data_IF_410897450827
#
_entry.id   IF_410897450827
#
_cell.length_a   1.000
_cell.length_b   1.000
_cell.length_c   1.000
_cell.angle_alpha   90.00
_cell.angle_beta   90.00
_cell.angle_gamma   90.00
#
_symmetry.space_group_name_H-M   'P 1'
#
loop_
_entity.id
_entity.type
_entity.pdbx_description
1 polymer ?
#
# COMPACT_ATOMS: atom_id res chain seq x y z
N UNK A 1 -28.87 51.55 8.31
CA UNK A 1 -29.04 50.81 9.68
C UNK A 1 -29.30 49.45 8.97
N UNK A 2 -30.33 49.23 8.28
CA UNK A 2 -30.29 47.44 8.10
C UNK A 2 -29.63 46.71 7.37
N UNK A 3 -28.95 47.06 6.52
CA UNK A 3 -28.43 45.94 5.46
C UNK A 3 -27.03 45.70 6.65
N UNK A 4 -26.36 46.37 7.72
CA UNK A 4 -25.13 45.89 8.73
C UNK A 4 -25.92 44.98 9.30
N UNK A 5 -27.51 45.06 9.62
CA UNK A 5 -27.63 43.91 10.54
C UNK A 5 -27.58 42.37 9.59
N UNK A 6 -27.80 42.29 8.50
CA UNK A 6 -27.90 41.41 7.53
C UNK A 6 -27.21 40.95 7.26
N UNK A 7 -26.02 41.87 6.86
CA UNK A 7 -24.47 41.32 7.33
C UNK A 7 -23.94 40.69 7.86
N UNK A 8 -24.28 41.22 9.30
CA UNK A 8 -23.91 40.46 10.70
C UNK A 8 -24.72 39.38 10.65
N UNK A 9 -25.59 39.04 10.92
CA UNK A 9 -26.30 37.83 10.72
C UNK A 9 -26.25 36.85 9.48
N UNK A 10 -25.97 37.00 8.39
CA UNK A 10 -25.19 36.58 7.36
C UNK A 10 -23.92 35.75 7.45
N UNK A 11 -23.26 37.11 8.53
CA UNK A 11 -21.78 36.35 8.81
C UNK A 11 -21.54 35.38 9.74
N UNK A 12 -22.51 35.52 11.08
CA UNK A 12 -22.99 34.93 12.00
C UNK A 12 -23.32 33.34 11.58
N UNK A 13 -24.01 33.03 10.68
CA UNK A 13 -24.78 31.86 10.50
C UNK A 13 -23.68 31.18 9.12
N UNK A 14 -22.73 31.89 8.68
CA UNK A 14 -21.83 31.28 7.89
C UNK A 14 -20.33 30.66 8.99
N UNK A 15 -20.26 31.71 9.96
CA UNK A 15 -19.27 30.66 10.87
C UNK A 15 -20.03 29.55 11.94
N UNK A 16 -21.77 29.42 11.78
CA UNK A 16 -22.17 28.54 12.85
C UNK A 16 -22.35 27.01 11.76
N UNK A 17 -22.66 27.56 10.34
CA UNK A 17 -22.50 26.52 9.32
C UNK A 17 -21.29 25.78 8.61
N UNK A 18 -19.97 26.67 8.94
CA UNK A 18 -18.51 26.07 8.66
C UNK A 18 -17.87 25.27 10.53
N UNK A 19 -18.78 25.26 11.24
CA UNK A 19 -18.28 24.45 12.57
C UNK A 19 -18.44 22.77 12.44
N UNK A 20 -18.34 22.28 10.89
CA UNK A 20 -18.90 20.97 11.11
C UNK A 20 -17.63 20.08 11.55
N UNK A 21 -17.43 19.80 12.50
CA UNK A 21 -16.22 18.83 12.86
C UNK A 21 -16.44 17.50 12.06
N UNK A 22 -15.66 17.95 10.89
CA UNK A 22 -15.19 16.50 9.75
C UNK A 22 -14.12 16.19 10.72
N UNK A 23 -13.96 15.15 11.85
CA UNK A 23 -12.86 14.48 12.12
C UNK A 23 -12.35 12.74 11.17
N UNK A 24 -11.60 12.99 11.22
CA UNK A 24 -11.46 11.27 10.05
C UNK A 24 -10.84 10.23 11.94
N UNK A 25 -10.82 9.30 11.17
CA UNK A 25 -10.51 8.08 11.95
C UNK A 25 -9.64 8.80 12.89
N UNK A 26 -9.01 8.64 13.91
CA UNK A 26 -7.56 8.92 14.33
C UNK A 26 -6.98 7.27 14.37
N UNK A 27 -6.04 7.44 13.40
CA UNK A 27 -4.75 6.62 13.69
C UNK A 27 -4.24 5.90 14.81
N UNK A 28 -4.86 6.77 15.85
CA UNK A 28 -3.83 6.89 17.05
C UNK A 28 -3.46 5.65 18.13
N UNK A 29 -4.17 4.49 17.51
CA UNK A 29 -4.35 3.12 18.93
C UNK A 29 -4.10 1.66 18.30
N UNK A 30 -3.50 2.42 16.96
CA UNK A 30 -2.76 1.19 15.82
C UNK A 30 -1.43 0.51 16.43
N UNK A 31 -1.26 -0.72 16.98
CA UNK A 31 0.00 -1.42 17.72
C UNK A 31 0.54 -1.25 16.61
N UNK A 32 2.45 -0.82 16.84
CA UNK A 32 3.10 -0.53 15.74
C UNK A 32 3.80 -2.51 15.68
N UNK A 33 4.36 -2.79 14.20
CA UNK A 33 4.88 -4.26 14.11
C UNK A 33 5.71 -3.85 13.13
N UNK A 34 6.68 -4.93 12.93
CA UNK A 34 7.77 -4.75 11.96
C UNK A 34 8.00 -6.18 11.19
N UNK A 35 8.83 -5.92 10.20
CA UNK A 35 8.93 -6.97 9.46
C UNK A 35 9.77 -8.28 10.18
N UNK A 36 9.26 -9.40 9.29
CA UNK A 36 9.78 -10.42 9.48
C UNK A 36 11.28 -10.69 10.34
N UNK A 37 11.53 -10.97 10.86
CA UNK A 37 12.68 -11.22 11.55
C UNK A 37 14.26 -11.71 11.32
N UNK A 38 13.31 -12.85 10.47
CA UNK A 38 14.09 -14.52 10.68
C UNK A 38 14.14 -14.68 9.15
N UNK A 39 14.64 -14.11 8.04
CA UNK A 39 14.37 -14.34 6.96
C UNK A 39 14.98 -16.23 6.33
N UNK A 40 15.87 -16.21 7.10
CA UNK A 40 17.06 -17.33 7.04
C UNK A 40 16.36 -18.78 7.46
N UNK A 41 15.10 -18.58 8.40
CA UNK A 41 14.04 -19.67 8.65
C UNK A 41 13.40 -20.25 7.60
N UNK A 42 12.94 -19.44 6.33
CA UNK A 42 12.07 -19.96 5.01
C UNK A 42 13.12 -20.50 4.56
N UNK A 43 12.33 -21.33 3.64
CA UNK A 43 13.09 -22.12 2.51
C UNK A 43 13.04 -20.53 1.23
N UNK A 44 12.58 -19.52 0.56
CA UNK A 44 13.14 -18.37 0.31
C UNK A 44 14.60 -17.51 0.57
N UNK A 45 14.27 -17.02 1.50
CA UNK A 45 15.27 -16.72 2.98
C UNK A 45 16.86 -17.47 3.00
N UNK A 46 16.75 -19.06 2.86
CA UNK A 46 17.70 -20.12 3.09
C UNK A 46 18.52 -19.83 1.69
N UNK A 47 17.54 -19.96 0.57
CA UNK A 47 18.06 -19.78 -0.73
C UNK A 47 18.78 -18.93 -1.50
N UNK A 48 17.98 -17.50 -0.76
CA UNK A 48 19.29 -16.49 -1.00
C UNK A 48 20.38 -15.83 0.13
N UNK A 49 20.21 -16.58 0.85
CA UNK A 49 21.19 -16.40 2.13
C UNK A 49 22.55 -16.81 1.23
N UNK A 50 22.69 -18.26 1.19
CA UNK A 50 23.19 -18.89 0.32
C UNK A 50 23.83 -18.53 -0.68
N UNK A 51 23.37 -18.10 -1.69
CA UNK A 51 23.35 -16.81 -2.54
C UNK A 51 24.28 -15.70 -2.08
N UNK A 52 23.87 -14.67 -1.74
CA UNK A 52 24.20 -13.66 -1.04
C UNK A 52 25.95 -13.98 -0.64
N UNK A 53 26.14 -15.40 0.11
CA UNK A 53 27.29 -15.31 0.36
C UNK A 53 28.30 -16.05 -0.17
N UNK A 54 28.10 -16.28 -1.77
CA UNK A 54 28.65 -15.88 -2.68
C UNK A 54 29.52 -15.29 -3.61
N UNK A 55 28.67 -13.98 -2.90
CA UNK A 55 28.86 -12.77 -3.31
C UNK A 55 29.49 -11.60 -2.64
N UNK A 56 30.60 -10.82 -3.04
CA UNK A 56 31.15 -10.02 -1.65
C UNK A 56 30.28 -9.19 -1.12
N UNK A 57 30.27 -8.96 0.30
CA UNK A 57 29.41 -8.51 1.20
C UNK A 57 28.74 -7.34 1.22
N UNK A 58 27.13 -7.03 1.47
CA UNK A 58 26.61 -6.34 1.46
C UNK A 58 25.91 -6.25 -0.34
N UNK A 59 26.07 -7.00 -1.25
CA UNK A 59 25.61 -6.79 -2.16
C UNK A 59 24.21 -7.44 -2.63
N UNK A 60 23.49 -7.36 -3.57
CA UNK A 60 22.11 -7.72 -3.49
C UNK A 60 21.97 -8.06 -5.08
N UNK A 61 21.23 -8.90 -5.33
CA UNK A 61 21.10 -9.55 -6.65
C UNK A 61 19.94 -8.73 -7.11
N UNK A 62 19.57 -8.36 -8.62
CA UNK A 62 18.33 -7.86 -9.04
C UNK A 62 17.67 -8.62 -10.13
N UNK A 63 16.90 -8.09 -11.25
CA UNK A 63 16.43 -8.72 -11.64
C UNK A 63 14.98 -8.11 -12.23
N UNK A 64 15.30 -7.44 -13.71
CA UNK A 64 14.25 -6.53 -14.47
C UNK A 64 12.75 -7.33 -14.58
N UNK A 65 11.94 -6.34 -14.29
CA UNK A 65 10.33 -6.71 -14.62
C UNK A 65 10.12 -5.71 -15.43
N UNK A 66 9.98 -5.65 -17.10
CA UNK A 66 9.78 -4.60 -17.73
C UNK A 66 8.22 -5.22 -18.51
N UNK A 67 7.92 -6.55 -18.76
CA UNK A 67 6.68 -6.60 -19.18
C UNK A 67 5.70 -6.73 -17.80
N UNK A 68 4.25 -6.38 -18.39
CA UNK A 68 3.43 -6.62 -17.15
C UNK A 68 2.88 -7.86 -16.66
N UNK A 69 2.70 -8.67 -17.68
CA UNK A 69 2.44 -10.15 -17.23
C UNK A 69 3.06 -10.63 -16.55
N UNK A 70 4.38 -10.22 -16.45
CA UNK A 70 5.63 -10.92 -16.00
C UNK A 70 5.73 -10.24 -14.58
N UNK A 71 5.39 -9.12 -14.54
CA UNK A 71 5.46 -8.43 -13.08
C UNK A 71 4.41 -8.73 -12.25
N UNK A 72 3.07 -9.30 -12.94
CA UNK A 72 2.11 -9.75 -12.29
C UNK A 72 2.25 -11.37 -11.52
N UNK A 73 2.74 -12.13 -12.59
CA UNK A 73 3.08 -13.59 -12.60
C UNK A 73 4.42 -13.58 -11.11
N UNK A 74 5.25 -12.64 -11.42
CA UNK A 74 6.21 -12.42 -10.35
C UNK A 74 5.55 -12.47 -8.80
N UNK A 75 5.25 -11.52 -8.83
CA UNK A 75 4.39 -11.29 -7.60
C UNK A 75 3.24 -12.67 -7.05
N UNK A 76 2.23 -12.98 -8.13
CA UNK A 76 1.69 -14.05 -7.37
C UNK A 76 2.66 -15.74 -7.47
N UNK A 77 3.41 -15.71 -7.59
CA UNK A 77 4.27 -16.89 -7.72
C UNK A 77 5.43 -16.41 -5.99
N UNK A 78 5.92 -15.36 -5.73
CA UNK A 78 6.07 -15.05 -4.59
C UNK A 78 5.01 -14.89 -3.40
N UNK A 79 3.57 -14.97 -3.60
CA UNK A 79 2.46 -14.87 -2.86
C UNK A 79 2.43 -16.55 -2.35
N UNK A 80 2.40 -17.30 -3.57
CA UNK A 80 2.40 -18.95 -3.23
C UNK A 80 3.47 -19.58 -2.79
N UNK A 81 4.66 -18.70 -2.46
CA UNK A 81 5.53 -19.51 -1.97
C UNK A 81 6.01 -18.88 -0.44
N UNK A 82 5.50 -17.37 -0.70
CA UNK A 82 5.26 -17.16 1.00
C UNK A 82 5.11 -18.05 2.33
N UNK A 83 6.32 -18.03 3.24
CA UNK A 83 5.98 -18.74 4.31
C UNK A 83 5.34 -18.51 5.55
N UNK A 84 6.13 -16.89 5.92
CA UNK A 84 5.52 -16.33 6.85
C UNK A 84 5.15 -14.90 7.10
N UNK A 85 5.78 -13.97 6.07
CA UNK A 85 5.26 -12.74 6.03
C UNK A 85 5.12 -12.33 4.22
N UNK A 86 4.39 -11.09 4.43
CA UNK A 86 4.10 -10.73 2.75
C UNK A 86 3.63 -8.81 3.68
N UNK A 87 4.82 -8.13 2.97
CA UNK A 87 4.63 -6.74 3.43
C UNK A 87 4.37 -6.06 1.90
N UNK A 88 3.33 -5.42 1.91
CA UNK A 88 2.68 -4.78 1.05
C UNK A 88 2.54 -3.55 0.81
N UNK A 89 2.68 -2.33 0.02
CA UNK A 89 2.44 -1.43 -0.24
C UNK A 89 2.42 -0.31 -1.21
N UNK A 90 1.17 0.04 -1.77
CA UNK A 90 0.74 0.73 -3.07
C UNK A 90 0.21 1.85 -3.40
N UNK A 91 0.04 2.77 -3.94
CA UNK A 91 -0.51 3.87 -3.83
C UNK A 91 -2.18 3.77 -4.57
N UNK A 92 -2.06 3.01 -5.42
CA UNK A 92 -3.17 2.38 -5.83
C UNK A 92 -3.59 1.37 -5.74
N UNK A 93 -4.89 0.39 -6.01
CA UNK A 93 -5.50 -0.64 -5.88
C UNK A 93 -6.67 -0.59 -6.96
N UNK A 94 -6.92 -0.74 -7.86
CA UNK A 94 -8.31 -0.86 -8.86
C UNK A 94 -8.72 -2.30 -8.21
N UNK A 95 -10.47 -2.33 -8.51
CA UNK A 95 -11.34 -3.14 -7.96
C UNK A 95 -11.70 -3.66 -9.25
N UNK A 96 -10.71 -4.24 -10.32
CA UNK A 96 -10.74 -5.05 -11.65
C UNK A 96 -10.52 -6.13 -11.16
N UNK A 97 -10.14 -7.09 -12.68
CA UNK A 97 -9.48 -8.52 -12.48
C UNK A 97 -8.70 -8.93 -11.77
N UNK A 98 -7.31 -7.52 -12.23
CA UNK A 98 -5.90 -7.53 -11.27
C UNK A 98 -5.97 -7.75 -10.38
N UNK A 99 -6.54 -6.17 -9.63
CA UNK A 99 -7.06 -6.40 -8.08
C UNK A 99 -7.69 -7.51 -7.79
N UNK A 100 -8.65 -8.18 -8.33
CA UNK A 100 -9.41 -9.28 -7.60
C UNK A 100 -8.29 -10.05 -7.73
N UNK A 101 -7.74 -10.62 -8.28
CA UNK A 101 -6.81 -12.00 -8.26
C UNK A 101 -5.80 -11.46 -7.31
N UNK A 102 -5.18 -10.35 -7.30
CA UNK A 102 -3.78 -9.69 -6.36
C UNK A 102 -4.52 -10.33 -4.86
N UNK A 103 -5.37 -9.46 -4.45
CA UNK A 103 -5.84 -9.90 -3.31
C UNK A 103 -6.45 -11.07 -3.12
N UNK A 104 -6.70 -11.89 -3.92
CA UNK A 104 -7.27 -13.53 -3.77
C UNK A 104 -5.72 -14.32 -3.84
N UNK A 105 -4.37 -13.50 -4.04
CA UNK A 105 -3.26 -14.18 -3.92
C UNK A 105 -3.17 -14.30 -2.56
N UNK A 106 -2.86 -12.87 -1.81
CA UNK A 106 -2.74 -12.78 -0.90
C UNK A 106 -3.82 -13.11 0.18
N UNK A 107 -5.02 -13.55 -0.03
CA UNK A 107 -5.73 -14.02 1.17
C UNK A 107 -5.53 -16.07 1.35
N UNK A 108 -5.17 -16.19 -0.23
CA UNK A 108 -4.71 -17.46 -0.11
C UNK A 108 -3.36 -17.73 0.25
N UNK A 109 -2.75 -16.86 0.75
CA UNK A 109 -1.14 -16.79 1.33
C UNK A 109 -1.66 -16.67 2.74
N UNK A 110 -2.64 -16.21 3.18
CA UNK A 110 -2.90 -15.74 4.77
C UNK A 110 -3.70 -17.07 5.26
N UNK A 111 -4.10 -17.95 4.50
CA UNK A 111 -5.03 -18.88 4.66
C UNK A 111 -3.88 -19.96 4.67
N UNK A 112 -2.52 -20.13 4.67
CA UNK A 112 -1.87 -20.90 4.61
C UNK A 112 -0.94 -20.25 6.26
N UNK A 113 -1.55 -19.43 7.04
CA UNK A 113 -0.68 -19.09 7.88
C UNK A 113 0.06 -17.60 8.14
N UNK A 114 0.52 -17.41 6.70
CA UNK A 114 1.33 -16.02 6.22
C UNK A 114 0.65 -14.92 6.51
N UNK A 115 1.71 -13.80 7.45
CA UNK A 115 0.79 -12.37 7.99
C UNK A 115 1.09 -11.36 6.90
N UNK A 116 0.35 -11.04 6.57
CA UNK A 116 0.14 -9.91 5.28
C UNK A 116 -0.55 -8.73 6.25
N UNK A 117 0.28 -7.73 6.10
CA UNK A 117 0.34 -6.40 6.21
C UNK A 117 0.57 -5.33 5.05
N UNK A 118 -0.58 -5.81 4.61
CA UNK A 118 -1.11 -4.03 3.52
C UNK A 118 -1.58 -2.59 3.67
N UNK A 119 -0.56 -1.95 3.00
CA UNK A 119 -0.58 -0.65 3.59
C UNK A 119 -1.08 -0.06 1.80
N UNK A 120 -1.93 0.69 1.98
CA UNK A 120 -2.72 1.75 0.78
C UNK A 120 -2.91 2.81 0.92
N UNK A 121 -2.43 3.76 -0.01
CA UNK A 121 -2.64 5.21 -0.02
C UNK A 121 -4.52 5.53 -0.83
N UNK A 122 -4.61 6.65 0.09
CA UNK A 122 -6.33 6.66 -0.49
C UNK A 122 -6.32 8.19 -1.20
N UNK A 123 -5.90 7.93 -2.46
CA UNK A 123 -5.75 8.43 -3.16
C UNK A 123 -7.15 8.67 -4.08
N UNK A 124 -7.38 7.40 -4.39
CA UNK A 124 -8.27 7.01 -5.96
C UNK A 124 -9.84 6.52 -4.90
N UNK A 125 -10.52 7.68 -5.57
CA UNK A 125 -12.13 7.22 -5.22
C UNK A 125 -12.43 5.63 -5.50
N UNK A 126 -11.97 4.78 -6.71
CA UNK A 126 -12.06 3.52 -6.66
C UNK A 126 -11.42 2.47 -5.80
N UNK A 127 -10.28 2.73 -5.05
CA UNK A 127 -10.18 1.70 -4.23
C UNK A 127 -11.22 1.98 -2.61
N UNK A 128 -12.36 2.77 -2.72
CA UNK A 128 -13.18 3.20 -1.93
C UNK A 128 -14.02 2.09 -1.48
N UNK A 129 -14.44 0.99 -2.80
CA UNK A 129 -15.47 -0.12 -3.00
C UNK A 129 -14.66 -1.75 -2.95
N UNK A 130 -13.80 -1.67 -2.88
CA UNK A 130 -12.49 -2.64 -3.42
C UNK A 130 -12.46 -3.73 -2.51
N UNK A 131 -13.59 -3.85 -1.03
CA UNK A 131 -13.46 -4.83 -0.27
C UNK A 131 -12.41 -5.10 0.86
N UNK A 132 -11.52 -3.88 0.61
CA UNK A 132 -10.35 -3.88 1.69
C UNK A 132 -10.70 -3.77 3.26
N UNK A 133 -12.09 -3.49 3.74
CA UNK A 133 -12.67 -3.93 5.02
C UNK A 133 -13.20 -5.50 5.06
N UNK A 134 -13.51 -6.12 3.95
CA UNK A 134 -13.98 -7.85 4.61
C UNK A 134 -12.32 -8.06 4.31
N UNK A 135 -11.09 -7.66 3.70
CA UNK A 135 -10.04 -8.53 3.47
C UNK A 135 -9.24 -8.10 5.04
N UNK A 136 -9.47 -6.75 5.85
CA UNK A 136 -8.78 -6.90 7.14
C UNK A 136 -9.70 -7.68 7.79
N UNK A 137 -10.78 -8.50 7.85
CA UNK A 137 -11.02 -9.38 8.98
C UNK A 137 -10.56 -10.33 8.68
N UNK A 138 -10.07 -10.58 8.06
CA UNK A 138 -8.97 -12.08 8.13
C UNK A 138 -7.68 -12.05 9.08
N UNK A 139 -8.03 -13.38 9.72
CA UNK A 139 -7.23 -12.98 10.99
C UNK A 139 -5.86 -13.04 11.01
N UNK A 140 -5.60 -13.27 9.32
CA UNK A 140 -3.78 -12.97 8.93
C UNK A 140 -3.45 -11.79 8.32
N UNK A 141 -4.23 -11.33 8.70
CA UNK A 141 -4.31 -10.20 7.40
C UNK A 141 -4.20 -8.47 8.31
N UNK A 142 -3.50 -7.43 7.90
CA UNK A 142 -4.12 -6.49 8.61
C UNK A 142 -4.03 -5.18 7.54
N UNK A 143 -4.89 -4.38 7.71
CA UNK A 143 -4.95 -3.42 6.42
C UNK A 143 -4.76 -2.24 6.55
N UNK A 144 -3.97 -1.17 6.27
CA UNK A 144 -3.44 0.12 6.88
C UNK A 144 -3.80 1.40 5.94
N UNK A 145 -4.38 2.30 5.91
CA UNK A 145 -4.91 3.33 5.06
C UNK A 145 -3.66 4.63 5.64
N UNK A 146 -2.71 5.25 4.43
CA UNK A 146 -1.90 5.96 5.30
C UNK A 146 -2.76 7.19 4.48
N UNK A 147 -2.28 8.44 4.92
CA UNK A 147 -3.52 9.60 4.79
C UNK A 147 -4.91 9.86 4.47
N UNK A 148 -6.13 8.99 5.25
CA UNK A 148 -7.57 9.13 4.40
C UNK A 148 -7.71 10.19 4.67
N UNK A 149 -8.70 10.54 2.93
CA UNK A 149 -9.62 11.34 3.09
C UNK A 149 -10.88 11.37 4.17
N UNK A 150 -11.66 11.95 4.34
CA UNK A 150 -12.76 11.26 5.12
C UNK A 150 -14.25 11.43 3.93
N UNK A 151 -14.58 10.76 4.52
CA UNK A 151 -15.97 10.40 3.83
C UNK A 151 -17.15 10.82 3.91
N UNK A 152 -17.17 12.33 4.88
CA UNK A 152 -18.01 13.05 4.58
C UNK A 152 -18.01 14.69 4.48
N UNK A 153 -17.17 14.59 3.85
CA UNK A 153 -16.18 15.68 3.44
C UNK A 153 -15.54 16.13 1.65
N UNK A 154 -15.99 16.76 1.28
CA UNK A 154 -15.54 17.12 -0.46
C UNK A 154 -13.62 16.71 -0.19
N UNK A 155 -13.13 16.26 -1.15
CA UNK A 155 -12.30 15.95 -1.41
C UNK A 155 -11.27 17.62 -1.24
N UNK A 156 -12.00 18.00 -2.22
CA UNK A 156 -11.41 19.52 -2.65
C UNK A 156 -11.46 20.53 -1.06
N UNK A 157 -12.05 20.58 -0.32
CA UNK A 157 -12.61 21.34 0.98
C UNK A 157 -11.41 20.38 1.77
N UNK A 158 -10.92 19.23 1.72
CA UNK A 158 -9.86 18.71 2.64
C UNK A 158 -8.99 19.16 2.03
N UNK A 159 -8.20 18.46 0.50
CA UNK A 159 -7.31 19.65 0.21
C UNK A 159 -6.62 20.90 0.56
N UNK A 160 -7.82 22.06 0.91
CA UNK A 160 -7.66 23.44 1.45
C UNK A 160 -7.35 23.30 3.04
N UNK A 161 -7.91 22.21 3.48
CA UNK A 161 -7.83 22.59 5.18
C UNK A 161 -6.78 21.32 5.59
N UNK A 162 -6.59 20.90 4.68
CA UNK A 162 -5.53 19.45 5.31
C UNK A 162 -4.11 19.67 4.23
N UNK A 163 -3.74 20.86 4.05
CA UNK A 163 -1.93 21.38 3.38
C UNK A 163 -1.20 20.55 4.14
N UNK A 164 -0.36 19.82 3.61
CA UNK A 164 0.87 19.24 3.57
C UNK A 164 0.85 17.95 4.10
N UNK A 165 -0.66 17.02 4.44
CA UNK A 165 -0.51 16.05 5.14
C UNK A 165 -1.57 15.30 4.18
N UNK A 166 -2.25 16.24 3.57
CA UNK A 166 -3.26 15.37 1.79
C UNK A 166 -2.20 15.64 0.67
N UNK A 167 -1.52 16.45 0.55
CA UNK A 167 -0.27 16.45 -0.54
C UNK A 167 1.02 15.55 -0.46
N UNK A 168 1.55 15.28 0.92
CA UNK A 168 2.26 14.19 1.39
C UNK A 168 1.55 12.43 1.04
N UNK A 169 1.80 12.00 0.10
CA UNK A 169 1.44 10.97 -0.15
C UNK A 169 2.62 9.85 -0.15
N UNK A 170 2.26 8.25 0.09
CA UNK A 170 3.06 7.41 -0.18
C UNK A 170 2.76 7.03 -1.86
N UNK A 171 3.60 7.24 -2.76
CA UNK A 171 3.89 6.93 -3.99
C UNK A 171 4.65 5.48 -4.13
N UNK A 172 5.30 5.04 -3.25
CA UNK A 172 5.51 4.08 -2.91
C UNK A 172 4.89 2.34 -3.14
N UNK A 173 5.41 2.02 -4.65
CA UNK A 173 4.86 0.25 -4.75
C UNK A 173 5.82 -0.71 -3.88
N UNK A 174 5.57 -1.52 -3.25
CA UNK A 174 6.87 -2.76 -2.91
C UNK A 174 5.91 -3.56 -2.49
N UNK A 175 6.66 -4.87 -2.71
CA UNK A 175 5.92 -6.18 -2.28
C UNK A 175 6.66 -7.35 -1.65
N UNK A 176 6.99 -7.30 -0.75
CA UNK A 176 8.13 -8.01 -0.08
C UNK A 176 7.39 -9.31 0.41
N UNK A 177 8.01 -10.29 0.35
CA UNK A 177 8.24 -11.64 0.64
C UNK A 177 9.18 -12.24 2.18
N UNK A 178 8.64 -12.45 3.07
CA UNK A 178 9.27 -13.27 4.28
C UNK A 178 10.79 -12.37 4.84
N UNK A 179 10.57 -11.14 4.45
CA UNK A 179 11.76 -9.84 4.39
C UNK A 179 12.84 -10.40 3.48
N UNK A 180 12.49 -11.29 2.77
CA UNK A 180 14.07 -11.74 1.94
C UNK A 180 14.29 -11.48 0.13
N UNK A 181 13.26 -11.43 -0.39
CA UNK A 181 13.28 -10.54 -1.45
C UNK A 181 11.86 -10.18 -1.73
N UNK A 182 11.78 -8.86 -2.43
CA UNK A 182 11.43 -7.72 -2.93
C UNK A 182 10.56 -6.85 -4.26
N UNK A 183 9.85 -6.52 -4.60
CA UNK A 183 9.96 -6.19 -5.92
C UNK A 183 9.16 -4.70 -5.39
N UNK A 184 10.10 -3.56 -6.38
CA UNK A 184 9.78 -2.22 -6.29
C UNK A 184 9.67 -1.75 -7.88
N UNK A 185 9.01 -0.79 -8.16
CA UNK A 185 8.56 -0.38 -9.38
C UNK A 185 8.02 0.61 -9.31
N UNK A 186 7.20 0.95 -10.41
CA UNK A 186 6.23 1.89 -10.93
C UNK A 186 4.71 1.55 -10.95
N UNK A 187 4.51 0.12 -11.28
CA UNK A 187 3.24 -0.37 -11.34
C UNK A 187 2.33 0.05 -9.95
N UNK A 188 0.95 0.14 -9.89
CA UNK A 188 -0.02 0.25 -9.36
C UNK A 188 -0.66 -1.03 -9.70
N UNK A 189 -2.13 -1.29 -8.96
CA UNK A 189 -2.90 -3.01 -8.83
C UNK A 189 -3.56 -2.16 -9.68
N UNK A 190 -3.71 -2.88 -11.07
CA UNK A 190 -5.35 -2.88 -11.54
C UNK A 190 -4.68 -3.10 -13.48
N UNK A 191 -5.77 -3.41 -13.98
CA UNK A 191 -6.14 -4.14 -15.22
C UNK A 191 -4.60 -2.99 -16.16
N UNK A 192 -4.67 -1.89 -16.48
CA UNK A 192 -3.92 -1.25 -17.09
C UNK A 192 -2.28 -1.40 -16.58
N UNK A 193 -2.04 -1.84 -15.55
CA UNK A 193 -0.65 -1.96 -15.12
C UNK A 193 0.02 -2.64 -15.88
N UNK A 194 -0.76 -4.78 -15.99
CA UNK A 194 -0.23 -5.76 -16.23
C UNK A 194 -0.53 -6.31 -17.71
N UNK A 195 -0.82 -5.21 -18.64
CA UNK A 195 -1.36 -5.39 -19.83
C UNK A 195 -2.61 -6.50 -19.91
N UNK A 196 -3.57 -6.11 -19.51
CA UNK A 196 -5.01 -6.68 -19.06
C UNK A 196 -6.49 -6.05 -19.85
N UNK A 197 -5.47 -4.51 -19.83
CA UNK A 197 -7.02 -3.95 -20.31
C UNK A 197 -6.90 -3.70 -21.63
N UNK A 198 -7.85 -2.94 -22.61
CA UNK A 198 -8.32 -3.20 -23.43
C UNK A 198 -8.11 -1.89 -24.30
N UNK A 199 -7.53 -0.47 -24.34
CA UNK A 199 -7.70 0.47 -24.77
C UNK A 199 -5.95 0.82 -24.78
N UNK A 200 -5.08 0.63 -23.40
CA UNK A 200 -3.63 0.80 -24.13
C UNK A 200 -2.63 -0.21 -22.66
N UNK A 201 -1.53 -0.04 -23.10
CA UNK A 201 -0.43 -0.94 -22.35
C UNK A 201 0.11 0.20 -21.56
N UNK A 202 0.45 -0.30 -20.25
CA UNK A 202 0.83 1.18 -19.51
C UNK A 202 2.43 0.54 -19.59
N UNK A 203 3.23 1.40 -20.08
CA UNK A 203 4.55 1.27 -19.99
C UNK A 203 5.20 1.36 -18.15
N UNK A 204 6.33 0.36 -17.61
CA UNK A 204 6.45 1.18 -16.60
C UNK A 204 7.76 0.03 -16.60
N UNK A 205 8.48 -0.06 -15.06
CA UNK A 205 9.81 -0.54 -14.95
C UNK A 205 9.35 -1.50 -13.52
N UNK A 206 9.49 -2.78 -13.46
CA UNK A 206 9.40 -3.02 -11.91
C UNK A 206 10.91 -3.91 -11.61
N UNK A 207 11.25 -4.28 -10.72
CA UNK A 207 12.86 -4.87 -10.52
C UNK A 207 12.39 -5.95 -9.03
N UNK A 208 12.71 -7.45 -9.14
CA UNK A 208 12.93 -8.02 -8.20
C UNK A 208 13.75 -7.37 -7.33
N UNK A 209 14.54 -7.09 -6.11
CA UNK A 209 15.68 -7.42 -5.26
C UNK A 209 15.98 -8.57 -4.35
N UNK A 210 17.15 -9.18 -4.47
CA UNK A 210 17.16 -10.24 -3.16
C UNK A 210 18.00 -10.23 -2.42
N UNK A 211 18.19 -10.23 -0.87
CA UNK A 211 19.40 -10.16 -0.21
C UNK A 211 19.06 -8.59 0.74
N UNK A 212 20.66 -8.07 1.34
CA UNK A 212 20.51 -7.08 1.80
C UNK A 212 19.10 -5.65 1.30
N UNK A 213 18.99 -5.33 0.07
CA UNK A 213 18.01 -4.28 -0.36
C UNK A 213 16.77 -5.05 0.29
N UNK A 214 16.45 -6.31 0.18
CA UNK A 214 14.98 -6.55 0.22
C UNK A 214 14.59 -6.13 2.07
N UNK A 215 15.66 -6.03 2.60
CA UNK A 215 15.74 -5.40 4.72
C UNK A 215 15.66 -4.23 4.68
N UNK A 216 15.97 -3.54 3.44
CA UNK A 216 15.73 -1.83 3.29
C UNK A 216 14.60 -1.65 2.99
N UNK A 217 14.00 -2.30 1.93
CA UNK A 217 12.56 -1.59 1.50
C UNK A 217 11.60 -2.48 3.07
N UNK A 218 11.86 -3.17 3.61
CA UNK A 218 11.35 -3.33 4.47
C UNK A 218 11.22 -2.71 5.79
N UNK A 219 12.34 -1.89 5.81
CA UNK A 219 12.81 -0.96 6.95
C UNK A 219 11.54 0.53 6.23
N UNK A 220 12.00 0.65 5.38
CA UNK A 220 10.97 1.42 4.62
C UNK A 220 9.63 1.52 4.82
N UNK A 221 8.97 0.26 4.67
CA UNK A 221 7.72 -0.03 4.88
C UNK A 221 7.26 0.16 6.22
N UNK A 222 8.03 -0.24 7.26
CA UNK A 222 8.31 -0.49 8.67
C UNK A 222 8.00 1.25 9.56
N UNK A 223 8.73 2.08 8.44
CA UNK A 223 8.45 4.15 8.70
C UNK A 223 6.69 4.37 8.09
N UNK A 224 6.60 4.09 7.30
CA UNK A 224 5.46 4.28 6.85
C UNK A 224 4.37 3.22 7.40
N UNK A 225 4.65 2.09 7.84
CA UNK A 225 3.12 1.35 8.48
C UNK A 225 3.30 1.67 10.21
N UNK A 226 4.08 2.78 10.73
CA UNK A 226 4.19 2.54 11.90
C UNK A 226 3.92 4.35 12.05
N UNK A 227 4.05 5.01 11.30
CA UNK A 227 3.62 6.32 10.99
C UNK A 227 2.29 6.62 11.59
N UNK A 228 1.77 8.04 12.53
CA UNK A 228 1.02 8.69 13.20
C UNK A 228 0.13 8.59 12.64
#
# INVERSE_FOLDING_TARGET
MYLSRYIRLASVLFFLISGGCASLPENTDRQESFAFANPESTGIGKKIAIQVKQHPAGQSGFHLLSDGYDAFVARAALAQIAEKSIDSQYYMVHGDMVGTLYVDQLVQAADRGVKVRFLLDDMDEGSRDFGLAKFDMHPNVEVRIFNPFGRNTSKTAQFITGFGKQTRRAHNKSFTVDNAITIVGGRNIGDEYFAAGKEMDFADLDVIGAGPVAREVSASFDQYWNSP
#
